data_IF_197925631642
#
_entry.id   IF_197925631642
#
_cell.length_a   1.000
_cell.length_b   1.000
_cell.length_c   1.000
_cell.angle_alpha   90.00
_cell.angle_beta   90.00
_cell.angle_gamma   90.00
#
_symmetry.space_group_name_H-M   'P 1'
#
loop_
_entity.id
_entity.type
_entity.pdbx_description
1 polymer ?
#
# COMPACT_ATOMS: atom_id res chain seq x y z
N UNK A 1 -7.22 3.08 8.74
CA UNK A 1 -6.69 2.10 10.41
C UNK A 1 -6.46 1.04 9.31
N UNK A 2 -7.57 0.28 8.01
CA UNK A 2 -7.25 -0.75 7.33
C UNK A 2 -5.90 -1.09 6.74
N UNK A 3 -5.56 -0.02 5.96
CA UNK A 3 -4.13 -0.47 5.44
C UNK A 3 -3.25 -0.86 6.73
N UNK A 4 -3.27 -0.17 7.84
CA UNK A 4 -2.22 -0.94 8.80
C UNK A 4 -2.71 -2.14 9.61
N UNK A 5 -3.66 -2.71 9.80
CA UNK A 5 -3.96 -4.34 9.96
C UNK A 5 -3.86 -5.13 8.96
N UNK A 6 -4.19 -4.69 8.06
CA UNK A 6 -3.36 -5.13 6.68
C UNK A 6 -2.32 -5.72 6.55
N UNK A 7 -1.42 -4.78 6.87
CA UNK A 7 0.10 -4.49 7.00
C UNK A 7 0.54 -5.11 8.01
N UNK A 8 -0.02 -5.51 9.17
CA UNK A 8 -0.02 -5.96 10.15
C UNK A 8 0.09 -7.39 10.12
N UNK A 9 -1.14 -8.11 9.21
CA UNK A 9 -1.31 -9.21 8.97
C UNK A 9 -0.36 -9.54 7.77
N UNK A 10 -0.08 -9.27 7.07
CA UNK A 10 1.05 -9.22 6.07
C UNK A 10 2.32 -9.85 6.11
N UNK A 11 2.65 -8.39 7.55
CA UNK A 11 4.11 -8.88 8.25
C UNK A 11 3.84 -10.56 8.94
N UNK A 12 3.26 -11.50 8.88
CA UNK A 12 2.99 -12.68 9.88
C UNK A 12 3.41 -13.62 8.34
N UNK A 13 3.25 -13.63 6.92
CA UNK A 13 3.16 -14.35 6.30
C UNK A 13 4.15 -13.98 4.88
N UNK A 14 4.74 -12.83 4.90
CA UNK A 14 5.26 -12.29 3.79
C UNK A 14 6.58 -11.33 4.85
N UNK A 15 7.50 -12.23 4.11
CA UNK A 15 9.14 -11.05 4.27
C UNK A 15 8.86 -9.96 4.20
N UNK A 16 8.92 -8.39 5.38
CA UNK A 16 8.78 -7.01 5.18
C UNK A 16 7.32 -6.81 5.07
N UNK A 17 6.31 -7.80 4.90
CA UNK A 17 5.06 -7.53 4.97
C UNK A 17 4.50 -7.10 3.24
N UNK A 18 5.94 -7.75 2.14
CA UNK A 18 5.59 -7.19 1.02
C UNK A 18 6.61 -7.74 -0.01
N UNK A 19 5.45 -8.32 -1.02
CA UNK A 19 6.41 -9.15 -2.22
C UNK A 19 7.55 -8.36 -2.85
N UNK A 20 7.95 -7.14 -2.78
CA UNK A 20 8.63 -6.19 -3.30
C UNK A 20 8.96 -4.97 -2.02
N UNK A 21 10.90 -4.95 -1.97
CA UNK A 21 10.90 -4.13 -1.06
C UNK A 21 10.44 -2.01 -0.79
N UNK A 22 10.74 -1.98 -2.25
CA UNK A 22 10.31 -0.07 -2.23
C UNK A 22 8.71 -0.20 -1.86
N UNK A 23 7.65 -1.50 -1.96
CA UNK A 23 6.09 -1.31 -1.00
C UNK A 23 6.24 -1.52 0.42
N UNK A 24 7.20 -1.61 1.31
CA UNK A 24 7.27 -1.33 2.60
C UNK A 24 7.47 -0.12 3.22
N UNK A 25 7.49 1.13 2.08
CA UNK A 25 7.65 2.73 2.34
C UNK A 25 8.91 3.06 3.48
N UNK A 26 9.89 1.97 3.99
CA UNK A 26 10.80 2.21 4.22
C UNK A 26 11.81 3.53 4.35
N UNK A 27 11.56 4.07 3.12
CA UNK A 27 12.73 5.03 2.97
C UNK A 27 11.67 6.42 3.30
N UNK A 28 10.50 6.34 3.32
CA UNK A 28 9.58 7.70 3.72
C UNK A 28 8.92 7.00 5.25
N UNK A 29 8.77 6.43 5.63
CA UNK A 29 8.01 5.88 6.72
C UNK A 29 6.62 5.93 6.56
N UNK A 30 6.02 5.69 8.01
CA UNK A 30 4.80 5.12 7.50
C UNK A 30 3.77 4.29 7.45
N UNK A 31 2.19 4.23 7.21
CA UNK A 31 1.80 2.85 6.77
C UNK A 31 2.15 2.66 5.00
N UNK A 32 2.35 1.47 4.89
CA UNK A 32 2.12 1.33 3.45
C UNK A 32 0.70 1.45 2.88
N UNK A 33 0.16 1.92 1.58
CA UNK A 33 -1.07 1.68 1.50
C UNK A 33 -1.13 0.82 0.61
N UNK A 34 -3.00 -0.44 1.23
CA UNK A 34 -2.59 -1.01 0.61
C UNK A 34 -4.17 -0.60 -0.21
N UNK A 35 -4.07 -0.95 -1.75
CA UNK A 35 -4.97 -0.51 -2.91
C UNK A 35 -5.89 -1.41 -2.97
N UNK A 36 -7.20 -1.02 -3.33
CA UNK A 36 -8.38 -1.76 -3.05
C UNK A 36 -8.71 -1.93 -5.08
N UNK A 37 -8.51 -0.83 -5.80
CA UNK A 37 -8.82 -0.83 -7.07
C UNK A 37 -7.81 0.64 -7.49
N UNK A 38 -8.15 0.66 -9.14
CA UNK A 38 -7.52 1.81 -9.96
C UNK A 38 -8.26 1.84 -10.83
N UNK A 39 -8.13 3.04 -11.36
CA UNK A 39 -9.22 3.22 -12.69
C UNK A 39 -8.60 5.16 -13.09
N UNK A 40 -8.27 4.55 -14.16
CA UNK A 40 -7.62 6.39 -15.30
C UNK A 40 -6.16 6.81 -14.17
N UNK A 41 -6.08 7.91 -13.54
CA UNK A 41 -5.25 8.41 -13.14
C UNK A 41 -5.35 7.87 -11.58
N UNK A 42 -6.42 7.36 -10.43
CA UNK A 42 -6.62 7.08 -9.56
C UNK A 42 -6.76 5.88 -9.04
N UNK A 43 -5.88 6.03 -7.71
CA UNK A 43 -5.80 4.59 -7.04
C UNK A 43 -7.14 4.84 -5.47
N UNK A 44 -7.58 3.42 -5.10
CA UNK A 44 -8.40 3.70 -4.36
C UNK A 44 -7.95 2.83 -3.40
N UNK A 45 -7.38 3.04 -2.17
CA UNK A 45 -6.99 2.32 -1.06
C UNK A 45 -8.31 1.80 -0.04
N UNK A 46 -7.84 0.52 0.68
CA UNK A 46 -8.80 -0.02 1.19
C UNK A 46 -9.24 1.16 2.17
N UNK A 47 -8.86 1.91 2.92
CA UNK A 47 -9.34 2.89 3.97
C UNK A 47 -10.47 4.27 2.99
N UNK A 48 -10.36 4.11 1.79
CA UNK A 48 -11.24 4.97 1.36
C UNK A 48 -10.78 6.06 0.39
N UNK A 49 -9.59 6.29 0.61
CA UNK A 49 -8.83 7.47 0.27
C UNK A 49 -8.70 7.11 -1.83
N UNK A 50 -9.38 8.63 -1.88
CA UNK A 50 -8.96 8.79 -3.71
C UNK A 50 -7.22 9.41 -3.74
N UNK A 51 -6.65 8.74 -4.71
CA UNK A 51 -4.84 9.20 -4.57
C UNK A 51 -4.89 9.61 -5.93
N UNK A 52 -4.18 10.79 -6.85
CA UNK A 52 -3.77 10.40 -8.23
C UNK A 52 -2.49 9.70 -7.97
N UNK A 53 -2.66 8.96 -8.71
CA UNK A 53 -1.54 7.92 -9.08
C UNK A 53 -0.42 8.67 -9.97
N UNK A 54 0.56 8.75 -9.26
CA UNK A 54 1.90 9.22 -9.90
C UNK A 54 3.43 8.05 -10.15
N UNK A 55 3.01 6.65 -9.40
CA UNK A 55 3.58 5.59 -9.25
C UNK A 55 3.34 4.91 -10.44
N UNK A 56 1.81 4.55 -10.90
CA UNK A 56 1.63 3.96 -12.62
C UNK A 56 1.99 2.83 -12.17
N UNK A 57 2.00 2.01 -11.32
CA UNK A 57 2.82 1.01 -11.28
C UNK A 57 4.27 0.60 -11.58
N UNK A 58 5.08 1.48 -10.40
CA UNK A 58 6.61 1.52 -10.93
C UNK A 58 7.13 3.10 -11.21
#
# INVERSE_FOLDING_TARGET
MASQQAFARAKTVIPGGVNSPVRAFNAVGGTPRFIAAAKGPYLYDIDGNELVDLVCSW
#
